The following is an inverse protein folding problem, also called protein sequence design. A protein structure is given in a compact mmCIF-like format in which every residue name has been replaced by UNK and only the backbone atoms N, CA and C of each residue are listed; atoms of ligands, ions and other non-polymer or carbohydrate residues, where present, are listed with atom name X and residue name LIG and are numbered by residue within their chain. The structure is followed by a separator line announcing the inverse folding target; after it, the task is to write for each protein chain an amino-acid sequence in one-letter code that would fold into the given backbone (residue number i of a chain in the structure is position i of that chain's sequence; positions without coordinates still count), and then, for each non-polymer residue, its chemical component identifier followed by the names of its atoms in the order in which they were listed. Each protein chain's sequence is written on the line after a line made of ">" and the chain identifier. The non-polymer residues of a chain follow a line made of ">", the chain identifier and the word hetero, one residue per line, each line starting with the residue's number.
data_IF_400567826950
#
_entry.id   IF_400567826950
#
_cell.length_a   1.000
_cell.length_b   1.000
_cell.length_c   1.000
_cell.angle_alpha   90.00
_cell.angle_beta   90.00
_cell.angle_gamma   90.00
#
_symmetry.space_group_name_H-M   'P 1'
#
loop_
_entity.id
_entity.type
_entity.pdbx_description
1 polymer ?
#
# COMPACT_ATOMS: atom_id res chain seq x y z
N UNK A 1 5.06 -9.58 -3.50
CA UNK A 1 5.85 -9.96 -4.13
C UNK A 1 5.83 -11.44 -4.64
N UNK A 2 6.66 -12.46 -3.89
CA UNK A 2 6.96 -13.88 -3.92
C UNK A 2 5.33 -14.30 -4.31
N UNK A 3 3.97 -14.35 -3.64
CA UNK A 3 2.97 -15.04 -4.09
C UNK A 3 2.61 -14.62 -5.42
N UNK A 4 2.99 -13.03 -5.67
CA UNK A 4 2.19 -12.67 -6.90
C UNK A 4 3.53 -12.91 -8.01
N UNK A 5 4.22 -13.36 -7.90
CA UNK A 5 5.43 -13.77 -9.26
C UNK A 5 5.76 -11.97 -9.75
N UNK A 6 5.79 -10.77 -8.45
CA UNK A 6 6.17 -10.00 -9.30
C UNK A 6 7.20 -9.12 -8.63
N UNK A 7 8.14 -8.64 -9.88
CA UNK A 7 9.56 -8.18 -10.17
C UNK A 7 9.20 -6.74 -10.59
N UNK A 8 10.05 -5.59 -9.28
CA UNK A 8 10.07 -4.67 -9.88
C UNK A 8 11.59 -4.07 -9.94
N UNK A 9 11.43 -3.83 -11.74
CA UNK A 9 12.99 -3.65 -12.33
C UNK A 9 13.65 -2.24 -11.43
N UNK A 10 13.13 -1.88 -10.85
CA UNK A 10 13.45 -0.24 -10.13
C UNK A 10 12.69 0.33 -9.36
N UNK A 11 13.16 0.65 -8.03
CA UNK A 11 12.68 1.11 -7.11
C UNK A 11 13.19 2.37 -6.41
N UNK A 12 12.93 3.43 -6.60
CA UNK A 12 13.56 5.11 -6.65
C UNK A 12 12.66 6.25 -5.69
N UNK A 13 13.50 6.78 -5.01
CA UNK A 13 12.85 7.82 -4.93
C UNK A 13 12.53 9.36 -5.53
N UNK A 14 11.33 9.69 -5.98
CA UNK A 14 11.21 10.42 -7.07
C UNK A 14 11.15 12.12 -6.27
N UNK A 15 12.35 12.39 -7.58
CA UNK A 15 12.63 13.81 -7.36
C UNK A 15 11.33 14.90 -7.07
N UNK A 16 11.75 15.55 -5.67
CA UNK A 16 10.92 16.37 -4.75
C UNK A 16 10.02 17.36 -6.02
N UNK A 17 11.00 17.87 -6.67
CA UNK A 17 10.91 18.81 -7.75
C UNK A 17 10.55 19.01 -8.94
N UNK A 18 10.64 18.10 -9.67
CA UNK A 18 10.02 17.20 -10.83
C UNK A 18 8.71 17.58 -11.29
N UNK A 19 8.50 18.46 -11.75
CA UNK A 19 7.16 19.22 -12.35
C UNK A 19 6.75 18.25 -13.80
N UNK A 20 7.82 17.70 -14.20
CA UNK A 20 7.40 16.89 -15.51
C UNK A 20 6.57 15.68 -15.44
N UNK A 21 6.41 15.32 -13.94
CA UNK A 21 5.00 13.99 -13.47
C UNK A 21 4.23 15.06 -13.10
N UNK A 22 3.84 16.22 -12.80
CA UNK A 22 2.92 16.82 -12.69
C UNK A 22 2.72 17.34 -13.53
N UNK A 23 2.78 17.65 -15.38
CA UNK A 23 1.93 18.17 -16.48
C UNK A 23 1.33 16.54 -16.76
N UNK A 24 1.33 15.46 -16.36
CA UNK A 24 0.64 14.52 -16.61
C UNK A 24 -0.74 14.00 -16.33
N UNK A 25 -1.40 15.07 -15.20
CA UNK A 25 -2.13 15.04 -14.83
C UNK A 25 -3.45 14.97 -16.21
N UNK A 26 -4.15 14.07 -16.07
CA UNK A 26 -5.57 14.05 -15.60
C UNK A 26 -6.04 14.41 -14.26
N UNK A 27 -6.91 15.80 -14.05
CA UNK A 27 -7.53 15.78 -13.11
C UNK A 27 -6.77 16.97 -11.81
N UNK A 28 -5.96 17.77 -12.03
CA UNK A 28 -5.89 19.22 -11.56
C UNK A 28 -6.10 18.38 -9.42
N UNK A 29 -4.21 18.80 -9.15
CA UNK A 29 -3.82 19.19 -7.74
C UNK A 29 -3.76 18.34 -7.13
N UNK A 30 -3.97 17.28 -7.11
CA UNK A 30 -3.40 16.17 -6.13
C UNK A 30 -1.84 15.74 -6.02
N UNK A 31 -0.76 16.12 -5.16
CA UNK A 31 0.49 16.07 -4.86
C UNK A 31 0.68 14.43 -5.42
N UNK A 32 1.72 14.27 -6.63
CA UNK A 32 1.43 12.67 -6.73
C UNK A 32 2.58 12.38 -5.46
N UNK A 33 2.19 10.93 -5.39
CA UNK A 33 2.69 10.05 -3.92
C UNK A 33 3.85 9.29 -4.51
N UNK A 34 3.02 8.79 -5.94
CA UNK A 34 3.85 7.52 -6.08
C UNK A 34 3.77 7.52 -8.22
N UNK A 35 4.53 6.51 -8.69
CA UNK A 35 4.11 6.69 -9.89
C UNK A 35 4.95 5.08 -10.55
N UNK A 36 4.12 4.41 -11.16
CA UNK A 36 4.28 3.08 -11.68
C UNK A 36 4.50 3.17 -13.26
N UNK A 37 5.71 3.07 -13.88
CA UNK A 37 6.00 3.18 -15.25
C UNK A 37 6.04 1.35 -15.62
N UNK A 38 5.29 1.15 -16.75
CA UNK A 38 5.31 -0.08 -17.96
C UNK A 38 4.93 -0.84 -16.60
N UNK A 39 3.76 -1.49 -15.85
CA UNK A 39 3.63 -2.38 -15.01
C UNK A 39 4.94 -3.09 -13.98
N UNK A 40 6.11 -2.32 -13.56
CA UNK A 40 6.54 -2.64 -12.63
C UNK A 40 7.94 -2.40 -12.77
N UNK A 41 7.75 -1.83 -14.39
CA UNK A 41 9.60 -1.98 -15.15
C UNK A 41 10.42 -0.78 -13.93
N UNK A 42 9.92 0.17 -13.81
CA UNK A 42 10.07 1.49 -12.76
C UNK A 42 8.81 2.05 -11.73
N UNK A 43 8.82 2.05 -10.52
CA UNK A 43 8.29 2.62 -9.53
C UNK A 43 9.19 3.17 -8.39
N UNK A 44 8.42 4.56 -8.62
CA UNK A 44 9.24 6.26 -8.06
C UNK A 44 7.67 6.73 -6.84
N UNK A 45 9.14 6.88 -6.11
CA UNK A 45 8.14 7.24 -4.65
C UNK A 45 8.45 8.45 -4.70
N UNK A 46 7.34 9.76 -3.50
CA UNK A 46 7.80 10.87 -3.13
C UNK A 46 8.24 10.05 -1.15
N UNK A 47 9.25 10.21 -1.10
CA UNK A 47 9.51 9.98 0.63
C UNK A 47 9.64 10.75 1.17
N UNK A 48 10.01 12.02 0.81
CA UNK A 48 9.98 13.29 1.46
C UNK A 48 9.24 14.67 1.60
N UNK A 49 8.89 15.15 2.66
CA UNK A 49 7.59 16.26 2.89
C UNK A 49 8.07 17.50 2.05
N UNK A 50 6.64 18.14 1.87
CA UNK A 50 7.06 19.10 0.74
C UNK A 50 7.73 20.45 0.66
N UNK A 51 7.93 20.33 2.40
CA UNK A 51 8.85 21.61 2.09
C UNK A 51 10.51 20.70 2.56
N UNK A 52 10.19 19.44 1.61
CA UNK A 52 11.77 18.81 2.24
C UNK A 52 12.67 18.35 4.12
N UNK A 53 12.07 19.25 4.61
CA UNK A 53 12.07 19.05 5.99
C UNK A 53 12.10 18.11 6.79
N UNK A 54 11.67 16.57 6.31
CA UNK A 54 11.72 15.20 6.96
C UNK A 54 11.13 14.57 5.55
N UNK A 55 10.92 12.97 6.19
CA UNK A 55 10.55 12.25 5.62
C UNK A 55 8.67 11.65 5.84
N UNK A 56 8.28 11.09 5.04
CA UNK A 56 6.67 10.80 5.05
C UNK A 56 6.99 9.63 6.14
N UNK A 57 5.62 9.23 6.82
CA UNK A 57 5.28 8.52 7.50
C UNK A 57 5.43 7.08 6.81
N UNK A 58 6.35 6.49 7.81
CA UNK A 58 6.22 4.81 6.90
C UNK A 58 4.91 4.01 6.29
N UNK A 59 4.36 4.07 7.23
CA UNK A 59 3.04 3.23 7.03
C UNK A 59 2.16 4.14 6.16
N UNK A 60 2.33 5.60 5.27
CA UNK A 60 1.78 5.83 4.41
C UNK A 60 3.08 5.96 3.45
N UNK A 61 3.94 5.73 3.16
CA UNK A 61 4.72 4.68 2.38
C UNK A 61 4.39 3.58 1.87
N UNK A 62 4.60 2.86 2.57
CA UNK A 62 3.81 1.75 2.42
C UNK A 62 2.51 1.66 1.74
N UNK A 63 1.88 2.10 2.39
CA UNK A 63 0.20 2.58 1.35
C UNK A 63 -0.09 2.57 -0.06
N UNK A 64 1.37 3.83 -0.27
CA UNK A 64 1.54 4.34 -1.95
C UNK A 64 2.25 3.25 -2.71
N UNK A 65 3.13 2.46 -2.09
CA UNK A 65 4.10 1.52 -2.90
C UNK A 65 2.94 0.20 -3.07
N UNK A 66 1.94 -0.27 -1.99
CA UNK A 66 1.27 -1.09 -2.49
C UNK A 66 -0.08 -0.47 -3.32
N UNK A 67 -0.40 0.41 -3.57
CA UNK A 67 -1.30 1.10 -4.96
C UNK A 67 -0.45 1.01 -5.93
N UNK A 68 0.77 1.80 -5.98
CA UNK A 68 1.79 1.62 -7.24
C UNK A 68 1.59 -0.11 -7.87
N UNK A 69 2.03 -0.95 -6.79
CA UNK A 69 2.23 -2.40 -6.58
C UNK A 69 0.63 -2.98 -7.78
N UNK A 70 -0.18 -2.02 -7.14
CA UNK A 70 -1.59 -2.69 -7.85
C UNK A 70 -1.47 -2.37 -9.60
N UNK A 71 -0.87 -1.53 -10.20
CA UNK A 71 -0.68 -1.33 -11.60
C UNK A 71 0.46 -1.98 -12.41
N UNK A 72 0.55 -2.78 -11.59
CA UNK A 72 1.50 -3.83 -11.82
C UNK A 72 0.17 -5.08 -12.65
N UNK A 73 -1.06 -5.10 -12.15
CA UNK A 73 -2.01 -5.97 -13.00
C UNK A 73 -3.38 -5.13 -13.01
N UNK A 74 -3.33 -4.10 -12.27
CA UNK A 74 -4.46 -3.07 -12.54
C UNK A 74 -4.38 -1.80 -13.30
N UNK A 75 -4.29 -1.17 -14.17
CA UNK A 75 -4.30 0.00 -14.47
C UNK A 75 -5.07 1.24 -14.14
N UNK A 76 -6.51 1.13 -14.33
CA UNK A 76 -7.23 1.93 -14.01
C UNK A 76 -7.98 1.60 -12.04
N UNK A 77 -8.14 2.93 -11.80
CA UNK A 77 -8.66 3.10 -10.37
C UNK A 77 -10.17 2.26 -10.73
N UNK A 78 -10.31 1.24 -10.49
CA UNK A 78 -11.38 0.38 -10.54
C UNK A 78 -11.93 -0.54 -9.24
N UNK A 79 -12.81 -1.42 -9.59
CA UNK A 79 -13.45 -2.33 -8.26
C UNK A 79 -12.14 -3.58 -8.58
N UNK A 80 -11.63 -3.37 -9.50
CA UNK A 80 -10.64 -4.74 -9.47
C UNK A 80 -9.11 -4.42 -8.84
N UNK A 81 -9.27 -2.92 -9.12
CA UNK A 81 -7.46 -2.40 -8.24
C UNK A 81 -8.08 -2.24 -6.75
N UNK A 82 -9.31 -1.68 -6.43
CA UNK A 82 -9.26 -1.60 -5.08
C UNK A 82 -9.48 -3.10 -4.21
N UNK A 83 -9.66 -4.05 -4.76
CA UNK A 83 -9.86 -5.30 -4.72
C UNK A 83 -8.48 -6.22 -4.21
N UNK A 84 -7.74 -5.84 -5.13
CA UNK A 84 -6.20 -6.36 -5.56
C UNK A 84 -5.60 -4.93 -4.13
N UNK A 85 -5.94 -4.02 -3.98
CA UNK A 85 -5.01 -3.04 -2.67
C UNK A 85 -6.05 -3.31 -1.49
N UNK A 86 -6.50 -3.93 -1.21
CA UNK A 86 -7.63 -4.61 -0.01
C UNK A 86 -6.98 -5.51 0.50
N UNK A 87 -6.47 -6.43 -0.62
CA UNK A 87 -5.57 -7.92 -0.67
C UNK A 87 -4.39 -7.35 0.13
N UNK A 88 -3.60 -6.71 -0.76
CA UNK A 88 -2.59 -6.96 -0.34
C UNK A 88 -1.70 -5.87 0.92
N UNK A 89 -2.92 -4.86 1.52
CA UNK A 89 -3.00 -4.25 2.98
C UNK A 89 -3.04 -5.07 3.47
N UNK A 90 -4.29 -6.29 3.73
CA UNK A 90 -4.49 -7.39 4.35
C UNK A 90 -2.97 -8.17 4.72
N UNK A 91 -2.89 -9.12 3.41
CA UNK A 91 -2.03 -9.43 3.43
C UNK A 91 -0.64 -9.22 4.06
N UNK A 92 -0.09 -7.54 3.83
CA UNK A 92 1.07 -7.18 4.21
C UNK A 92 0.89 -6.89 6.12
N UNK A 93 -0.14 -6.59 7.09
CA UNK A 93 -0.52 -6.54 7.82
C UNK A 93 -0.87 -7.76 8.78
N UNK A 94 -1.25 -8.77 7.91
CA UNK A 94 -0.89 -10.02 8.72
C UNK A 94 0.23 -11.11 8.22
N UNK A 95 1.39 -10.50 7.75
CA UNK A 95 2.61 -11.10 7.36
C UNK A 95 3.03 -10.70 8.73
N UNK A 96 3.37 -8.86 8.99
CA UNK A 96 4.03 -8.57 10.25
C UNK A 96 3.26 -9.36 11.49
N UNK A 97 1.89 -9.81 11.33
CA UNK A 97 1.49 -9.85 12.65
C UNK A 97 2.12 -11.42 13.19
N UNK A 98 2.11 -12.35 11.85
CA UNK A 98 2.32 -13.82 11.99
C UNK A 98 4.31 -13.84 12.16
N UNK A 99 4.96 -12.68 11.82
CA UNK A 99 6.39 -12.74 11.95
C UNK A 99 6.58 -12.20 13.37
N UNK A 100 5.78 -11.87 14.08
CA UNK A 100 5.80 -11.47 15.28
C UNK A 100 5.56 -12.05 16.64
N UNK A 101 4.08 -12.83 16.22
CA UNK A 101 3.48 -13.74 16.71
C UNK A 101 4.82 -15.07 16.56
N UNK A 102 5.88 -15.30 16.04
CA UNK A 102 6.45 -16.65 15.71
C UNK A 102 7.75 -15.66 16.18
N UNK A 103 8.28 -14.68 17.08
CA UNK A 103 8.83 -14.31 17.99
C UNK A 103 10.11 -13.56 16.82
N UNK A 104 9.90 -13.08 15.75
CA UNK A 104 10.68 -12.67 14.65
C UNK A 104 11.30 -11.06 15.08
N UNK A 105 12.61 -10.80 15.57
CA UNK A 105 13.20 -9.49 15.56
C UNK A 105 13.51 -8.95 14.89
N UNK A 106 13.76 -7.47 14.25
CA UNK A 106 13.91 -6.85 13.62
C UNK A 106 15.26 -5.52 14.42
N UNK A 107 16.11 -5.45 14.19
CA UNK A 107 17.37 -4.96 15.61
C UNK A 107 16.73 -4.45 16.71
N UNK A 108 16.64 -6.00 17.37
CA UNK A 108 15.55 -6.10 18.58
C UNK A 108 14.25 -5.74 19.14
N UNK A 109 13.36 -5.19 18.10
CA UNK A 109 11.93 -4.85 18.20
C UNK A 109 11.35 -5.79 17.09
N UNK A 110 10.03 -5.50 17.81
CA UNK A 110 9.48 -6.71 17.07
C UNK A 110 9.21 -5.98 15.21
N UNK A 111 8.53 -6.61 14.10
CA UNK A 111 8.67 -6.41 13.05
C UNK A 111 6.85 -5.30 12.93
N UNK A 112 6.07 -5.73 14.02
CA UNK A 112 4.98 -4.81 14.13
C UNK A 112 5.68 -2.90 14.57
N UNK A 113 6.45 -3.04 15.49
CA UNK A 113 6.77 -1.51 16.17
C UNK A 113 7.92 -1.55 14.78
N UNK A 114 8.31 -1.47 14.30
CA UNK A 114 9.48 -1.22 13.09
C UNK A 114 8.63 -0.54 12.14
N UNK A 115 7.87 -1.27 11.53
CA UNK A 115 6.90 -1.14 10.78
C UNK A 115 6.36 -0.09 10.91
N UNK A 116 5.89 0.70 12.57
CA UNK A 116 4.69 1.27 13.26
C UNK A 116 3.47 0.96 12.55
N UNK A 117 3.17 -0.23 12.18
CA UNK A 117 1.54 -0.65 12.23
C UNK A 117 0.93 -1.92 13.39
N UNK A 118 1.66 -1.44 14.58
CA UNK A 118 0.66 -2.56 15.33
C UNK A 118 -0.49 -2.52 15.44
N UNK A 119 -1.22 -1.09 15.50
CA UNK A 119 -2.72 -0.79 15.97
C UNK A 119 -3.30 -0.98 14.54
N UNK A 120 -2.88 -1.23 13.44
CA UNK A 120 -3.27 -1.70 12.26
C UNK A 120 -2.76 -2.79 12.04
N UNK A 121 -2.86 -3.68 12.95
CA UNK A 121 -2.29 -5.35 12.72
C UNK A 121 -3.28 -6.02 13.82
N UNK A 122 -3.58 -4.80 14.81
CA UNK A 122 -4.73 -5.32 16.11
C UNK A 122 -6.36 -5.65 14.83
N UNK A 123 -6.26 -4.58 14.32
CA UNK A 123 -7.66 -4.46 13.60
C UNK A 123 -7.14 -4.46 12.44
N UNK A 124 -6.99 -5.44 11.10
CA UNK A 124 -6.51 -5.84 9.70
C UNK A 124 -8.17 -5.32 9.12
N UNK A 125 -9.22 -5.46 9.76
CA UNK A 125 -10.66 -5.16 8.36
C UNK A 125 -10.17 -3.60 8.55
N UNK A 126 -10.46 -3.00 9.69
CA UNK A 126 -10.87 -1.63 10.07
C UNK A 126 -9.55 -0.56 9.32
N UNK A 127 -8.29 -1.41 9.31
CA UNK A 127 -6.93 -1.00 8.99
C UNK A 127 -7.06 -0.53 7.11
N UNK A 128 -7.14 -2.19 6.56
CA UNK A 128 -7.55 -1.79 5.44
C UNK A 128 -8.68 -1.07 4.85
N UNK A 129 -10.31 -0.96 5.32
CA UNK A 129 -10.60 -0.27 5.18
C UNK A 129 -10.51 1.13 4.85
N UNK A 130 -10.12 1.93 6.00
CA UNK A 130 -9.61 2.91 6.07
C UNK A 130 -8.42 3.38 4.98
N UNK A 131 -8.10 2.19 4.25
CA UNK A 131 -6.87 2.49 3.89
C UNK A 131 -7.95 2.75 1.98
N UNK A 132 -8.43 2.04 2.35
CA UNK A 132 -9.06 2.19 0.68
C UNK A 132 -10.31 3.60 0.74
N UNK A 133 -10.46 3.81 1.95
CA UNK A 133 -11.37 5.20 2.23
C UNK A 133 -10.49 6.43 1.40
N UNK A 134 -9.32 6.86 2.29
CA UNK A 134 -8.34 7.56 1.73
C UNK A 134 -7.82 7.28 0.29
N UNK A 135 -7.87 6.64 -0.05
CA UNK A 135 -7.45 6.39 -1.59
C UNK A 135 -8.29 6.69 -3.02
N UNK A 136 -9.54 6.26 -2.16
CA UNK A 136 -11.11 6.81 -3.45
C UNK A 136 -10.82 7.82 -3.14
N UNK A 137 -10.80 8.55 -1.96
CA UNK A 137 -11.36 9.81 -1.29
C UNK A 137 -12.81 9.89 -1.23
N UNK A 138 -12.98 8.89 -0.87
CA UNK A 138 -14.53 8.35 -0.80
C UNK A 138 -15.02 7.00 0.40
N UNK A 139 -16.12 6.75 0.44
CA UNK A 139 -16.58 5.47 1.08
C UNK A 139 -16.41 4.67 0.19
N UNK A 140 -16.04 3.17 0.62
CA UNK A 140 -16.06 2.12 0.71
C UNK A 140 -17.24 1.70 -0.04
N UNK A 141 -17.71 0.93 -1.30
CA UNK A 141 -18.74 0.32 -1.59
C UNK A 141 -19.16 -1.06 -0.75
N UNK A 142 -20.50 -1.25 -0.33
CA UNK A 142 -20.75 -2.66 0.54
C UNK A 142 -20.20 -3.72 -0.25
N UNK A 143 -20.10 -3.70 -1.52
CA UNK A 143 -19.73 -4.69 -2.14
C UNK A 143 -17.98 -5.04 -1.90
N UNK A 144 -17.50 -4.05 -1.96
CA UNK A 144 -15.95 -4.03 -1.54
C UNK A 144 -15.77 -4.82 0.01
N UNK A 145 -16.15 -4.41 0.78
CA UNK A 145 -16.82 -4.83 2.01
C UNK A 145 -17.12 -6.09 2.25
N UNK A 146 -17.74 -6.69 1.92
CA UNK A 146 -17.84 -8.13 1.68
C UNK A 146 -16.92 -8.90 1.07
N UNK A 147 -16.03 -8.16 -0.22
CA UNK A 147 -15.30 -9.49 -1.09
C UNK A 147 -14.19 -9.19 0.14
N UNK A 148 -13.62 -7.99 1.11
CA UNK A 148 -12.83 -8.21 2.03
C UNK A 148 -13.01 -8.70 3.28
N UNK A 149 -14.12 -8.82 3.79
CA UNK A 149 -14.85 -10.15 4.66
C UNK A 149 -14.32 -11.57 4.08
N UNK A 150 -14.98 -11.84 2.79
CA UNK A 150 -14.58 -13.14 2.99
C UNK A 150 -13.67 -13.27 2.31
N UNK A 151 -12.35 -12.59 2.04
CA UNK A 151 -11.19 -12.69 1.85
C UNK A 151 -10.31 -12.74 3.27
N UNK A 152 -10.91 -12.20 4.04
CA UNK A 152 -10.13 -12.51 5.70
C UNK A 152 -10.65 -13.80 6.57
N UNK A 153 -12.05 -13.91 5.79
CA UNK A 153 -12.89 -15.45 6.15
C UNK A 153 -11.28 -16.34 5.94
N UNK A 154 -10.85 -16.31 4.81
CA UNK A 154 -10.59 -17.41 3.38
C UNK A 154 -9.23 -17.65 4.38
N UNK A 155 -8.30 -16.91 4.60
CA UNK A 155 -6.99 -15.96 5.19
C UNK A 155 -6.89 -16.94 6.62
N UNK A 156 -8.51 -16.69 7.19
CA UNK A 156 -8.58 -17.09 8.48
C UNK A 156 -8.61 -19.08 8.81
N UNK A 157 -9.12 -19.52 7.94
CA UNK A 157 -9.22 -21.13 7.61
C UNK A 157 -8.03 -21.68 6.70
N UNK A 158 -7.58 -21.15 6.52
CA UNK A 158 -6.02 -21.67 5.97
C UNK A 158 -4.63 -21.67 6.94
N UNK A 159 -5.46 -21.08 7.87
CA UNK A 159 -4.38 -21.63 9.00
C UNK A 159 -4.64 -22.53 9.90
#
# INVERSE_FOLDING_TARGET
>A
MVSRRWVVGTLAEMDPIDDRLAEKMEGGGTRLLGYNTNAGARIEMRLRTADLSGFLPYPGLVDTLLHELCHNEVAAHNELFYHLLAQLKADYLLHHRAAAAAGVLCTGRSPLAVAAVTEQAADVRSAVLGTLERDRQGPVPAAQVGLLDAYLARLAGER
#
